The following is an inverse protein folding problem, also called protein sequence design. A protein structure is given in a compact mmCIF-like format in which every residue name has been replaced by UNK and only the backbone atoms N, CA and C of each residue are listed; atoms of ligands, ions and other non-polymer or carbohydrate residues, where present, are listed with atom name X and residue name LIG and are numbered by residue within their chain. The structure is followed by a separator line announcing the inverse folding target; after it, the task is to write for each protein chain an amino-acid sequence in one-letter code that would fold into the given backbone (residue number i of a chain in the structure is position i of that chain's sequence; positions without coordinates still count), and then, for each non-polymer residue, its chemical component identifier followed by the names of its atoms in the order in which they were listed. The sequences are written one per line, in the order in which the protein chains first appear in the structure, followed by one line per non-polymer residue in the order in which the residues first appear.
data_IF_896859915731
#
_entry.id   IF_896859915731
#
_cell.length_a   1.000
_cell.length_b   1.000
_cell.length_c   1.000
_cell.angle_alpha   90.00
_cell.angle_beta   90.00
_cell.angle_gamma   90.00
#
_symmetry.space_group_name_H-M   'P 1'
#
loop_
_entity.id
_entity.type
_entity.pdbx_description
1 polymer ?
#
# COMPACT_ATOMS: atom_id res chain seq x y z
N UNK A 1 -36.46 3.07 -9.06
CA UNK A 1 -34.75 3.37 -8.89
C UNK A 1 -34.57 4.26 -9.96
N UNK A 2 -33.55 4.99 -10.36
CA UNK A 2 -32.84 5.29 -11.50
C UNK A 2 -32.46 4.29 -12.88
N UNK A 3 -33.04 4.29 -14.11
CA UNK A 3 -32.90 3.03 -15.05
C UNK A 3 -31.70 3.24 -15.67
N UNK A 4 -30.94 4.58 -15.48
CA UNK A 4 -29.23 4.91 -15.92
C UNK A 4 -28.45 4.14 -14.78
N UNK A 5 -28.98 4.05 -13.27
CA UNK A 5 -27.67 3.62 -12.35
C UNK A 5 -27.94 2.34 -12.19
N UNK A 6 -29.13 1.73 -12.58
CA UNK A 6 -28.90 -0.21 -13.23
C UNK A 6 -27.93 -0.31 -13.66
N UNK A 7 -28.05 0.50 -15.00
CA UNK A 7 -27.17 -0.18 -16.13
C UNK A 7 -25.72 0.52 -15.95
N UNK A 8 -25.72 1.44 -14.89
CA UNK A 8 -24.03 1.79 -14.86
C UNK A 8 -23.65 3.08 -16.07
N UNK A 9 -24.75 3.37 -16.37
CA UNK A 9 -24.91 4.47 -17.81
C UNK A 9 -24.88 5.73 -17.37
N UNK A 10 -24.67 7.01 -17.92
CA UNK A 10 -25.60 8.36 -17.88
C UNK A 10 -26.82 8.35 -18.84
N UNK A 11 -27.45 9.57 -18.19
CA UNK A 11 -28.86 9.77 -18.79
C UNK A 11 -28.28 10.18 -20.08
N UNK A 12 -27.51 10.74 -20.78
CA UNK A 12 -26.72 10.63 -21.96
C UNK A 12 -26.85 9.34 -22.95
N UNK A 13 -26.23 8.24 -22.23
CA UNK A 13 -25.41 7.73 -23.26
C UNK A 13 -27.01 6.47 -23.29
N UNK A 14 -27.77 6.56 -22.47
CA UNK A 14 -29.37 6.17 -22.43
C UNK A 14 -29.97 6.63 -23.66
N UNK A 15 -29.72 8.12 -23.52
CA UNK A 15 -30.49 8.80 -24.51
C UNK A 15 -30.04 8.22 -25.93
N UNK A 16 -29.24 8.21 -26.31
CA UNK A 16 -28.84 8.05 -27.31
C UNK A 16 -28.98 6.66 -27.91
N UNK A 17 -28.55 5.93 -27.31
CA UNK A 17 -29.26 4.42 -27.32
C UNK A 17 -30.84 4.29 -27.74
N UNK A 18 -31.76 4.89 -27.32
CA UNK A 18 -33.46 4.62 -27.31
C UNK A 18 -33.35 5.95 -28.00
N UNK A 19 -32.68 6.75 -29.01
CA UNK A 19 -33.06 7.69 -29.63
C UNK A 19 -33.86 8.33 -29.37
N UNK A 20 -33.95 8.92 -28.34
CA UNK A 20 -34.56 10.04 -27.39
C UNK A 20 -33.62 11.49 -26.93
N UNK A 21 -34.01 12.62 -26.50
CA UNK A 21 -33.65 13.36 -25.52
C UNK A 21 -33.02 13.19 -23.80
N UNK A 22 -31.91 13.79 -23.53
CA UNK A 22 -31.43 13.70 -22.25
C UNK A 22 -32.83 13.69 -21.72
N UNK A 23 -33.49 14.78 -21.98
CA UNK A 23 -34.26 15.56 -20.61
C UNK A 23 -35.92 14.58 -20.78
N UNK A 24 -36.34 14.05 -21.53
CA UNK A 24 -36.84 12.82 -21.96
C UNK A 24 -36.57 11.36 -20.75
N UNK A 25 -35.16 10.82 -20.89
CA UNK A 25 -34.92 10.13 -20.14
C UNK A 25 -35.34 10.48 -18.36
N UNK A 26 -34.99 12.09 -18.14
CA UNK A 26 -34.85 12.28 -16.56
C UNK A 26 -36.45 12.36 -16.56
N UNK A 27 -37.26 12.89 -17.34
CA UNK A 27 -38.58 12.98 -16.92
C UNK A 27 -39.36 11.65 -16.78
N UNK A 28 -38.90 10.69 -17.54
CA UNK A 28 -38.92 9.60 -17.02
C UNK A 28 -38.49 8.57 -15.53
N UNK A 29 -37.36 9.20 -15.59
CA UNK A 29 -36.80 8.41 -14.23
C UNK A 29 -37.51 9.10 -13.03
N UNK A 30 -38.22 10.58 -13.44
CA UNK A 30 -38.91 10.78 -12.05
C UNK A 30 -40.41 10.67 -12.30
N UNK A 31 -40.56 10.21 -13.26
CA UNK A 31 -41.95 9.38 -13.41
C UNK A 31 -43.19 10.58 -14.05
N UNK A 32 -42.68 11.29 -14.56
CA UNK A 32 -43.44 12.70 -15.26
C UNK A 32 -43.66 12.62 -16.42
N UNK A 33 -42.97 11.51 -17.31
CA UNK A 33 -43.06 11.58 -19.04
C UNK A 33 -43.01 9.68 -18.92
N UNK A 34 -44.14 9.40 -20.09
CA UNK A 34 -43.87 8.09 -20.68
C UNK A 34 -42.35 8.04 -22.14
N UNK A 35 -41.67 6.95 -22.11
CA UNK A 35 -41.10 7.42 -23.20
C UNK A 35 -42.00 7.09 -24.41
N UNK A 36 -41.25 7.48 -25.50
CA UNK A 36 -42.34 6.44 -26.61
C UNK A 36 -42.17 4.68 -26.78
N UNK A 37 -43.03 4.60 -27.49
CA UNK A 37 -43.34 3.36 -27.25
C UNK A 37 -41.94 2.37 -28.08
N UNK A 38 -41.22 2.83 -29.05
CA UNK A 38 -40.25 2.16 -29.35
C UNK A 38 -38.96 2.35 -28.66
N UNK A 39 -39.17 3.29 -27.51
CA UNK A 39 -37.85 3.12 -26.95
C UNK A 39 -38.24 2.77 -25.28
N UNK A 40 -40.08 1.92 -25.02
CA UNK A 40 -39.93 1.95 -24.23
C UNK A 40 -39.29 0.13 -24.42
N UNK A 41 -40.33 -0.65 -25.66
CA UNK A 41 -39.71 -2.09 -26.04
C UNK A 41 -38.26 -2.07 -26.05
N UNK A 42 -37.31 -1.20 -26.87
CA UNK A 42 -36.24 -1.44 -26.44
C UNK A 42 -35.43 -0.96 -25.29
N UNK A 43 -35.92 -0.76 -24.21
CA UNK A 43 -35.54 -0.30 -22.68
C UNK A 43 -36.08 -1.96 -22.24
N UNK A 44 -37.17 -2.69 -22.66
CA UNK A 44 -38.05 -3.47 -22.24
C UNK A 44 -37.00 -5.16 -21.95
N UNK A 45 -35.98 -4.93 -23.58
CA UNK A 45 -35.44 -5.76 -24.55
C UNK A 45 -33.90 -5.77 -23.45
N UNK A 46 -33.58 -4.49 -23.41
CA UNK A 46 -32.18 -4.25 -22.35
C UNK A 46 -32.55 -4.71 -20.90
N UNK A 47 -33.38 -4.39 -20.33
CA UNK A 47 -33.69 -5.17 -18.84
C UNK A 47 -33.54 -6.41 -18.96
N UNK A 48 -34.12 -7.18 -19.46
CA UNK A 48 -34.45 -8.59 -19.53
C UNK A 48 -33.35 -9.30 -19.94
N UNK A 49 -32.22 -8.94 -20.69
CA UNK A 49 -30.81 -9.17 -20.81
C UNK A 49 -30.28 -8.97 -19.60
N UNK A 50 -30.07 -7.91 -19.10
CA UNK A 50 -29.71 -7.61 -18.02
C UNK A 50 -29.92 -8.34 -16.94
N UNK A 51 -31.23 -8.99 -16.49
CA UNK A 51 -31.80 -9.77 -15.55
C UNK A 51 -31.21 -10.97 -15.67
N UNK A 52 -30.95 -11.67 -17.37
CA UNK A 52 -30.36 -13.12 -17.38
C UNK A 52 -29.08 -12.78 -17.06
N UNK A 53 -28.28 -12.12 -17.32
CA UNK A 53 -26.91 -11.97 -18.02
C UNK A 53 -25.84 -10.88 -16.93
N UNK A 54 -26.75 -10.33 -15.86
CA UNK A 54 -25.67 -9.63 -14.80
C UNK A 54 -24.68 -9.94 -14.20
N UNK A 55 -24.50 -11.31 -13.67
CA UNK A 55 -23.49 -11.84 -13.01
C UNK A 55 -22.90 -13.41 -13.97
N UNK A 56 -23.22 -13.72 -14.93
CA UNK A 56 -22.76 -15.09 -16.19
C UNK A 56 -22.27 -14.33 -17.04
N UNK A 57 -22.22 -12.61 -17.09
CA UNK A 57 -21.28 -12.58 -18.74
C UNK A 57 -19.93 -12.67 -18.68
N UNK A 58 -19.64 -13.54 -19.92
CA UNK A 58 -18.24 -13.97 -19.95
C UNK A 58 -16.76 -13.15 -19.73
N UNK A 59 -17.59 -11.98 -20.00
CA UNK A 59 -16.78 -11.08 -19.91
C UNK A 59 -16.49 -10.11 -18.65
N UNK A 60 -17.40 -10.39 -17.61
CA UNK A 60 -17.19 -10.00 -15.68
C UNK A 60 -16.01 -11.08 -15.38
N UNK A 61 -16.43 -12.32 -15.96
CA UNK A 61 -15.59 -13.38 -15.60
C UNK A 61 -14.24 -13.29 -15.97
N UNK A 62 -13.82 -12.91 -16.80
CA UNK A 62 -12.77 -13.10 -17.55
C UNK A 62 -12.05 -11.43 -16.91
N UNK A 63 -12.60 -10.84 -16.79
CA UNK A 63 -11.71 -9.45 -16.07
C UNK A 63 -11.31 -9.50 -14.72
N UNK A 64 -12.32 -9.55 -13.98
CA UNK A 64 -12.20 -10.45 -12.53
C UNK A 64 -10.90 -11.44 -12.49
N UNK A 65 -10.82 -12.73 -13.35
CA UNK A 65 -9.68 -13.61 -13.52
C UNK A 65 -8.58 -12.43 -13.83
N UNK A 66 -8.68 -11.52 -14.65
CA UNK A 66 -7.47 -10.59 -15.14
C UNK A 66 -6.78 -9.47 -13.72
N UNK A 67 -8.12 -9.45 -12.94
CA UNK A 67 -7.66 -8.67 -11.98
C UNK A 67 -7.63 -9.14 -10.71
N UNK A 68 -7.87 -10.77 -10.48
CA UNK A 68 -7.04 -11.39 -9.27
C UNK A 68 -5.40 -11.47 -10.15
N UNK A 69 -4.97 -12.06 -10.91
CA UNK A 69 -4.12 -12.34 -11.19
C UNK A 69 -3.45 -11.09 -11.13
N UNK A 70 -3.36 -9.80 -11.88
CA UNK A 70 -2.65 -8.28 -11.40
C UNK A 70 -2.46 -8.16 -9.98
N UNK A 71 -3.60 -8.69 -9.23
CA UNK A 71 -3.58 -8.32 -7.45
C UNK A 71 -2.39 -9.50 -7.30
N UNK A 72 -2.44 -10.61 -7.63
CA UNK A 72 -0.94 -11.22 -7.27
C UNK A 72 0.28 -11.24 -7.98
N UNK A 73 0.77 -10.28 -8.85
CA UNK A 73 1.40 -10.20 -9.71
C UNK A 73 2.28 -8.66 -8.79
N UNK A 74 1.18 -7.73 -8.18
CA UNK A 74 1.15 -6.57 -7.39
C UNK A 74 1.48 -7.19 -6.13
N UNK A 75 1.21 -8.16 -5.28
CA UNK A 75 1.53 -8.30 -4.34
C UNK A 75 2.98 -9.47 -3.98
N UNK A 76 3.17 -10.07 -5.10
CA UNK A 76 4.29 -10.88 -5.39
C UNK A 76 5.83 -9.89 -5.38
N UNK A 77 5.25 -8.19 -6.09
CA UNK A 77 6.03 -6.79 -6.28
C UNK A 77 6.26 -6.59 -4.69
N UNK A 78 5.37 -6.17 -4.65
CA UNK A 78 5.67 -5.60 -2.99
C UNK A 78 5.86 -6.69 -2.06
N UNK A 79 5.88 -7.63 -2.13
CA UNK A 79 6.84 -9.10 -1.05
C UNK A 79 7.92 -9.16 -0.94
N UNK A 80 8.64 -8.71 -2.96
CA UNK A 80 9.86 -8.75 -3.07
C UNK A 80 10.74 -7.34 -2.52
N UNK A 81 10.09 -6.36 -2.45
CA UNK A 81 10.38 -4.57 -2.04
C UNK A 81 10.20 -4.56 -0.71
N UNK A 82 9.96 -5.45 -0.02
CA UNK A 82 9.46 -5.27 1.51
C UNK A 82 10.90 -6.04 1.97
N UNK A 83 10.90 -7.21 1.36
CA UNK A 83 12.23 -8.04 1.61
C UNK A 83 13.75 -7.44 1.60
N UNK A 84 13.92 -6.75 0.36
CA UNK A 84 14.36 -5.85 0.02
C UNK A 84 15.14 -4.90 1.04
N UNK A 85 14.27 -3.94 1.53
CA UNK A 85 14.41 -2.91 2.81
C UNK A 85 14.76 -3.80 3.61
N UNK A 86 13.77 -4.84 4.50
CA UNK A 86 14.33 -5.35 5.59
C UNK A 86 15.54 -5.58 5.57
N UNK A 87 16.29 -6.18 4.39
CA UNK A 87 17.50 -6.92 4.38
C UNK A 87 18.39 -5.31 4.38
N UNK A 88 18.74 -4.02 3.52
CA UNK A 88 19.12 -3.61 3.79
C UNK A 88 19.07 -2.30 4.95
N UNK A 89 18.14 -2.52 5.80
CA UNK A 89 18.07 -1.62 7.74
C UNK A 89 19.08 -2.88 8.01
N UNK A 90 18.59 -4.15 8.29
CA UNK A 90 19.31 -4.86 8.74
C UNK A 90 20.99 -5.01 8.94
N UNK A 91 21.47 -5.08 7.46
CA UNK A 91 22.79 -4.44 7.02
C UNK A 91 23.14 -3.15 7.87
N UNK A 92 22.73 -1.49 7.33
CA UNK A 92 22.70 -0.57 8.33
C UNK A 92 22.64 -1.24 9.93
N UNK A 93 21.95 -1.72 10.64
CA UNK A 93 22.03 -2.34 12.25
C UNK A 93 22.98 -2.46 12.12
N UNK A 94 23.53 -3.40 11.78
CA UNK A 94 25.07 -4.28 12.10
C UNK A 94 25.83 -3.15 11.60
N UNK A 95 26.02 -2.31 10.95
CA UNK A 95 27.15 -1.17 10.83
C UNK A 95 26.94 -0.32 12.15
N UNK A 96 25.67 -0.13 12.21
CA UNK A 96 25.69 1.32 13.88
C UNK A 96 25.87 0.47 15.06
N UNK A 97 25.51 -0.80 15.19
CA UNK A 97 25.50 -2.01 16.58
C UNK A 97 27.55 -1.79 16.60
N UNK A 98 28.36 -2.42 15.36
CA UNK A 98 29.24 -2.22 15.60
C UNK A 98 30.21 -1.18 15.92
N UNK A 99 29.51 0.06 15.62
CA UNK A 99 30.19 1.47 15.92
C UNK A 99 29.70 1.97 17.32
N UNK A 100 28.82 1.40 17.85
CA UNK A 100 28.66 1.33 19.16
C UNK A 100 29.46 0.97 19.88
N UNK A 101 29.56 -0.68 19.78
CA UNK A 101 30.36 -1.72 20.53
C UNK A 101 31.95 -0.99 20.72
N UNK A 102 32.64 0.12 19.47
CA UNK A 102 33.99 0.17 19.42
C UNK A 102 34.00 1.17 20.29
N UNK A 103 32.55 2.17 19.75
CA UNK A 103 33.21 3.48 20.79
C UNK A 103 32.70 3.18 22.69
N UNK A 104 31.64 1.84 23.03
CA UNK A 104 31.16 1.33 24.55
C UNK A 104 33.40 1.10 24.51
N UNK A 105 34.04 0.54 24.02
CA UNK A 105 35.16 -0.04 24.09
C UNK A 105 36.25 1.19 24.39
N UNK A 106 36.47 2.47 23.48
CA UNK A 106 36.72 4.02 23.69
C UNK A 106 36.72 3.75 24.85
N UNK A 107 35.01 4.18 25.81
CA UNK A 107 34.65 4.44 27.12
C UNK A 107 35.94 3.48 28.23
N UNK A 108 35.76 2.74 27.95
CA UNK A 108 36.18 1.75 28.62
C UNK A 108 37.79 1.79 29.01
N UNK A 109 38.30 2.21 27.92
CA UNK A 109 39.75 2.85 27.71
C UNK A 109 40.11 3.90 28.35
N UNK A 110 38.97 4.84 28.28
CA UNK A 110 39.13 5.72 28.54
C UNK A 110 39.00 5.85 30.01
N UNK A 111 38.37 5.18 30.66
CA UNK A 111 38.43 5.23 32.07
C UNK A 111 39.44 4.76 33.11
N UNK A 112 40.03 3.49 32.17
CA UNK A 112 41.02 2.95 32.66
C UNK A 112 42.29 4.02 32.26
N UNK A 113 42.72 4.71 31.48
CA UNK A 113 43.70 6.36 31.32
C UNK A 113 43.54 7.08 32.36
N UNK A 114 42.18 7.19 32.66
CA UNK A 114 41.90 8.26 34.04
C UNK A 114 42.60 7.78 35.17
N UNK A 115 42.03 6.38 35.45
CA UNK A 115 41.90 5.41 36.58
C UNK A 115 43.51 5.55 37.16
N UNK A 116 44.71 5.42 36.02
CA UNK A 116 45.40 5.30 36.11
C UNK A 116 46.83 6.80 36.16
N UNK A 117 45.88 7.60 35.47
CA UNK A 117 46.38 8.80 35.43
C UNK A 117 47.35 8.94 34.35
N UNK A 118 47.67 7.93 33.27
CA UNK A 118 47.91 8.29 32.07
C UNK A 118 47.11 8.90 31.18
N UNK A 119 48.33 9.30 30.09
CA UNK A 119 47.63 10.04 29.04
C UNK A 119 46.38 10.71 28.98
N UNK A 120 46.19 11.71 30.25
CA UNK A 120 45.10 12.32 30.59
C UNK A 120 44.55 13.25 28.67
N UNK A 121 45.23 13.95 28.65
CA UNK A 121 44.70 14.64 27.42
C UNK A 121 44.02 14.00 25.83
N UNK A 122 45.17 12.84 25.82
CA UNK A 122 44.38 11.87 25.02
C UNK A 122 43.07 11.12 25.47
N UNK A 123 43.15 10.70 26.91
CA UNK A 123 41.49 9.97 27.37
C UNK A 123 40.38 11.13 26.80
N UNK A 124 40.69 12.73 27.40
CA UNK A 124 39.89 13.46 27.39
C UNK A 124 39.73 13.78 25.52
N UNK A 125 40.46 13.64 24.52
CA UNK A 125 40.22 13.60 22.56
C UNK A 125 39.44 12.52 23.05
N UNK A 126 39.84 11.30 22.88
CA UNK A 126 38.84 10.14 22.90
C UNK A 126 37.34 9.67 23.29
N UNK A 127 37.34 10.30 24.47
CA UNK A 127 36.24 10.36 24.94
C UNK A 127 34.76 11.65 24.33
N UNK A 128 35.78 12.74 23.82
CA UNK A 128 35.31 13.63 23.00
C UNK A 128 34.37 12.80 21.65
N UNK A 129 35.65 12.81 20.85
CA UNK A 129 35.28 11.58 19.31
C UNK A 129 34.22 10.11 19.69
N UNK A 130 34.01 9.52 20.88
CA UNK A 130 33.01 8.63 21.25
C UNK A 130 32.21 9.00 21.80
N UNK A 131 31.81 10.23 22.38
CA UNK A 131 30.33 10.52 22.76
C UNK A 131 29.53 11.63 21.95
N UNK A 132 30.46 11.71 20.73
CA UNK A 132 29.79 12.75 19.43
C UNK A 132 29.37 11.05 18.57
N UNK A 133 30.23 10.59 18.33
CA UNK A 133 29.98 9.61 17.81
C UNK A 133 28.97 8.50 17.94
N UNK A 134 28.63 8.59 19.49
CA UNK A 134 27.56 7.65 20.16
C UNK A 134 26.22 8.66 20.11
N UNK A 135 26.33 9.80 20.25
CA UNK A 135 25.31 10.69 19.84
C UNK A 135 24.73 10.15 18.16
N UNK A 136 25.53 10.24 17.30
CA UNK A 136 25.22 10.08 15.84
C UNK A 136 24.82 8.90 15.58
N UNK A 137 25.18 7.69 16.14
CA UNK A 137 25.22 6.59 16.01
C UNK A 137 24.52 5.73 17.44
N UNK A 138 24.40 5.60 18.37
CA UNK A 138 23.51 5.45 19.59
C UNK A 138 22.54 4.43 19.53
N UNK A 139 21.74 4.10 20.53
CA UNK A 139 20.75 3.85 20.55
C UNK A 139 19.53 4.38 20.07
N UNK A 140 19.58 5.72 20.14
CA UNK A 140 18.29 6.29 19.22
C UNK A 140 18.25 5.82 17.91
N UNK A 141 19.20 5.49 16.95
CA UNK A 141 19.08 5.47 15.77
C UNK A 141 19.15 3.83 15.52
N UNK A 142 19.29 2.96 16.47
CA UNK A 142 19.37 1.27 16.46
C UNK A 142 17.75 1.13 16.90
N UNK A 143 17.32 1.99 17.54
CA UNK A 143 16.06 1.86 18.17
C UNK A 143 14.67 2.62 16.82
N UNK A 144 15.48 3.48 16.19
CA UNK A 144 14.33 3.57 15.01
C UNK A 144 14.64 2.52 13.69
N UNK A 145 15.83 1.76 13.75
CA UNK A 145 15.93 0.47 12.63
C UNK A 145 15.28 -0.49 13.14
N UNK A 146 15.25 -0.65 14.37
CA UNK A 146 14.29 -1.63 15.14
C UNK A 146 12.91 -1.26 15.03
N UNK A 147 12.20 -0.44 14.82
CA UNK A 147 11.09 -0.46 14.98
C UNK A 147 10.25 -0.05 13.32
N UNK A 148 11.37 0.24 12.00
CA UNK A 148 11.02 -0.32 10.98
C UNK A 148 10.99 -1.47 10.78
N UNK A 149 11.96 -2.12 11.15
CA UNK A 149 11.82 -3.68 11.00
C UNK A 149 10.84 -4.14 11.37
N UNK A 150 10.42 -4.46 12.46
CA UNK A 150 9.05 -4.59 13.05
C UNK A 150 8.11 -4.37 12.20
N UNK A 151 7.85 -2.99 11.37
CA UNK A 151 7.07 -2.35 10.81
C UNK A 151 6.99 -3.16 9.52
N UNK A 152 8.07 -3.54 8.69
CA UNK A 152 8.57 -3.97 7.64
C UNK A 152 7.99 -5.59 7.35
N UNK A 153 8.09 -6.39 8.78
CA UNK A 153 8.37 -8.11 8.96
C UNK A 153 6.31 -7.38 9.19
N UNK A 154 5.56 -6.89 9.68
CA UNK A 154 4.22 -6.84 10.40
C UNK A 154 3.30 -6.84 8.76
N UNK A 155 4.20 -5.69 7.81
CA UNK A 155 3.90 -5.78 6.47
C UNK A 155 3.82 -6.84 5.24
N UNK A 156 4.96 -7.55 5.87
CA UNK A 156 5.17 -8.91 5.09
C UNK A 156 4.08 -10.30 5.34
N UNK A 157 4.09 -10.36 6.79
CA UNK A 157 3.11 -10.66 7.23
C UNK A 157 1.75 -10.42 6.50
N UNK A 158 0.87 -9.32 6.29
CA UNK A 158 -0.32 -8.94 5.90
C UNK A 158 0.10 -9.15 4.57
N UNK A 159 0.56 -9.46 3.64
CA UNK A 159 1.05 -9.47 2.11
C UNK A 159 1.20 -10.99 1.79
N UNK A 160 1.68 -11.87 3.15
CA UNK A 160 1.20 -13.61 2.86
C UNK A 160 0.33 -13.82 3.20
N UNK A 161 -0.78 -13.35 3.99
CA UNK A 161 -2.15 -13.33 4.50
C UNK A 161 -2.69 -13.56 3.06
N UNK A 162 -2.80 -12.28 2.72
CA UNK A 162 -3.51 -11.77 1.39
C UNK A 162 -2.93 -13.16 -0.58
N UNK A 163 -1.79 -13.08 0.11
CA UNK A 163 -1.47 -14.02 -1.36
C UNK A 163 -2.15 -15.32 -0.63
N UNK A 164 -2.33 -15.90 0.55
CA UNK A 164 -2.51 -17.77 0.93
C UNK A 164 -4.57 -17.27 1.03
N UNK A 165 -5.27 -16.21 1.47
CA UNK A 165 -6.43 -16.05 1.18
C UNK A 165 -7.12 -16.53 -0.48
N UNK A 166 -7.68 -18.04 -0.55
CA UNK A 166 -8.38 -18.40 -1.57
C UNK A 166 -9.58 -17.86 -1.71
#
# INVERSE_FOLDING_TARGET
MKTCKYFGISQLDLAKLLKVTKSQIGMFEIGKRSLPVDAMNTLAEILKYFKDHSTSSKRIITNLKTQEIQKKIELEKALKENKYKQLLLERKMKQVEKKQQYNMATMCFVDYLEQKNIEIDLAKQLEKKATLELSKNGMSKLTQYEIEIIGLQAMEKAILEFLNEK
#
